data_IF_793340130317
#
_entry.id   IF_793340130317
#
_cell.length_a   1.000
_cell.length_b   1.000
_cell.length_c   1.000
_cell.angle_alpha   90.00
_cell.angle_beta   90.00
_cell.angle_gamma   90.00
#
_symmetry.space_group_name_H-M   'P 1'
#
loop_
_entity.id
_entity.type
_entity.pdbx_description
1 polymer ?
#
# COMPACT_ATOMS: atom_id res chain seq x y z
N UNK A 1 11.85 -14.07 -13.51
CA UNK A 1 10.72 -13.18 -13.13
C UNK A 1 10.27 -12.32 -14.04
N UNK A 2 9.38 -11.86 -13.99
CA UNK A 2 8.63 -10.80 -15.12
C UNK A 2 9.48 -9.43 -14.85
N UNK A 3 9.82 -8.56 -15.77
CA UNK A 3 10.89 -7.09 -15.38
C UNK A 3 9.52 -6.41 -14.50
N UNK A 4 10.36 -6.22 -13.84
CA UNK A 4 9.34 -4.50 -12.97
C UNK A 4 8.94 -3.54 -13.96
N UNK A 5 8.09 -3.17 -13.93
CA UNK A 5 7.35 -2.01 -14.15
C UNK A 5 8.00 -0.99 -14.92
N UNK A 6 8.04 -0.61 -16.07
CA UNK A 6 8.83 0.85 -16.27
C UNK A 6 7.99 1.62 -16.12
N UNK A 7 9.08 3.30 -15.60
CA UNK A 7 7.80 4.32 -15.59
C UNK A 7 6.38 4.66 -16.40
N UNK A 8 6.73 4.19 -17.78
CA UNK A 8 5.24 3.98 -18.68
C UNK A 8 4.25 3.59 -18.36
N UNK A 9 4.84 2.42 -17.81
CA UNK A 9 3.38 0.93 -17.47
C UNK A 9 2.82 1.58 -15.99
N UNK A 10 3.86 2.13 -14.84
CA UNK A 10 3.23 3.16 -13.65
C UNK A 10 2.24 3.87 -14.00
N UNK A 11 2.96 4.95 -15.34
CA UNK A 11 2.19 6.22 -15.56
C UNK A 11 0.35 5.72 -16.22
N UNK A 12 0.65 4.59 -17.25
CA UNK A 12 -0.16 4.15 -17.12
C UNK A 12 -1.05 3.51 -16.61
N UNK A 13 -1.10 2.73 -15.61
CA UNK A 13 -1.81 2.01 -14.44
C UNK A 13 -2.07 3.16 -13.23
N UNK A 14 -1.48 4.15 -13.16
CA UNK A 14 -2.29 5.73 -12.67
C UNK A 14 -3.44 5.82 -13.45
N UNK A 15 -3.18 6.28 -14.86
CA UNK A 15 -4.30 6.78 -15.49
C UNK A 15 -5.19 5.72 -15.54
N UNK A 16 -5.42 4.71 -15.74
CA UNK A 16 -6.59 3.56 -15.10
C UNK A 16 -7.26 3.29 -14.02
N UNK A 17 -6.04 4.06 -12.44
CA UNK A 17 -6.63 4.37 -11.55
C UNK A 17 -7.67 5.29 -11.39
N UNK A 18 -7.06 6.26 -12.08
CA UNK A 18 -8.00 7.57 -12.32
C UNK A 18 -9.10 7.42 -13.22
N UNK A 19 -9.04 6.83 -14.61
CA UNK A 19 -10.11 6.33 -15.45
C UNK A 19 -11.25 5.45 -14.87
N UNK A 20 -11.00 4.70 -13.92
CA UNK A 20 -12.18 3.59 -13.60
C UNK A 20 -12.17 3.69 -11.89
N UNK A 21 -11.75 4.83 -11.18
CA UNK A 21 -11.62 4.69 -9.87
C UNK A 21 -12.87 5.48 -9.25
N UNK A 22 -13.52 5.45 -8.31
CA UNK A 22 -14.36 5.62 -7.23
C UNK A 22 -13.97 5.80 -6.35
N UNK A 23 -15.04 7.21 -5.44
CA UNK A 23 -14.53 7.39 -3.91
C UNK A 23 -14.25 6.43 -2.61
N UNK A 24 -14.33 4.90 -2.98
CA UNK A 24 -14.21 3.39 -2.60
C UNK A 24 -12.84 2.88 -3.21
N UNK A 25 -12.69 3.68 -4.25
CA UNK A 25 -11.27 2.87 -4.32
C UNK A 25 -9.69 3.16 -4.13
N UNK A 26 -8.92 2.41 -4.64
CA UNK A 26 -7.51 3.12 -4.08
C UNK A 26 -7.66 4.55 -5.19
N UNK A 27 -6.47 5.14 -4.85
CA UNK A 27 -6.95 6.97 -5.18
C UNK A 27 -5.55 6.72 -6.23
N UNK A 28 -4.63 6.42 -5.62
CA UNK A 28 -3.04 6.43 -6.68
C UNK A 28 -2.10 5.18 -6.10
N UNK A 29 -0.80 5.54 -7.20
CA UNK A 29 -0.34 4.42 -7.10
C UNK A 29 0.86 4.48 -5.76
N UNK A 30 0.83 5.36 -4.55
CA UNK A 30 0.63 5.06 -3.14
C UNK A 30 0.39 4.75 -2.45
N UNK A 31 -1.14 4.56 -2.51
CA UNK A 31 -1.94 3.64 -1.96
C UNK A 31 -2.04 2.40 -2.48
N UNK A 32 -1.91 1.98 -3.68
CA UNK A 32 -2.37 0.92 -4.21
C UNK A 32 -0.20 0.38 -3.77
N UNK A 33 0.43 0.44 -3.74
CA UNK A 33 1.80 0.49 -2.84
C UNK A 33 1.42 -0.21 -1.60
N UNK A 34 1.24 0.53 -0.72
CA UNK A 34 1.11 0.08 0.57
C UNK A 34 0.00 -0.96 0.48
N UNK A 35 -1.27 -1.04 -0.47
CA UNK A 35 -2.02 -1.98 -0.28
C UNK A 35 -1.12 -4.07 -0.64
N UNK A 36 -0.52 -3.17 -1.41
CA UNK A 36 0.47 -4.81 -1.85
C UNK A 36 1.70 -4.92 -1.20
N UNK A 37 1.85 -3.71 -0.09
CA UNK A 37 3.06 -4.34 0.37
C UNK A 37 2.63 -5.00 1.78
N UNK A 38 1.71 -4.55 2.00
CA UNK A 38 0.36 -5.28 3.46
C UNK A 38 0.16 -7.02 2.86
N UNK A 39 -0.55 -6.99 1.43
CA UNK A 39 -0.73 -7.83 0.93
C UNK A 39 -0.07 -9.22 0.86
N UNK A 40 2.03 -8.71 0.69
CA UNK A 40 2.80 -9.18 0.52
C UNK A 40 3.19 -9.76 1.77
N UNK A 41 2.82 -9.04 2.81
CA UNK A 41 3.47 -9.17 4.16
C UNK A 41 2.14 -9.90 4.95
N UNK A 42 1.15 -10.15 4.57
CA UNK A 42 0.09 -11.33 4.84
C UNK A 42 0.40 -12.72 5.05
N UNK A 43 0.37 -13.75 6.40
CA UNK A 43 0.21 -15.08 6.40
C UNK A 43 0.17 -15.33 5.82
N UNK A 44 -1.04 -15.49 5.12
CA UNK A 44 -1.53 -16.04 4.06
C UNK A 44 -1.77 -15.69 2.54
N UNK A 45 -1.37 -16.99 1.55
CA UNK A 45 -1.34 -15.70 -0.08
C UNK A 45 -3.01 -15.24 0.26
N UNK A 46 -3.03 -14.31 -0.71
CA UNK A 46 -4.63 -13.38 -0.81
C UNK A 46 -4.85 -13.61 -2.32
N UNK A 47 -5.67 -14.28 -3.01
CA UNK A 47 -5.81 -14.40 -4.21
C UNK A 47 -6.45 -13.27 -5.03
N UNK A 48 -6.19 -13.02 -6.26
CA UNK A 48 -6.58 -11.85 -6.86
C UNK A 48 -8.08 -11.37 -6.77
N UNK A 49 -8.91 -12.50 -7.01
CA UNK A 49 -10.23 -12.46 -7.20
C UNK A 49 -10.77 -11.55 -5.71
N UNK A 50 -10.10 -11.88 -4.84
CA UNK A 50 -10.29 -11.50 -3.13
C UNK A 50 -9.97 -10.00 -3.03
N UNK A 51 -8.53 -8.89 -3.39
CA UNK A 51 -8.58 -8.52 -3.87
C UNK A 51 -8.25 -7.25 -4.86
N UNK A 52 -8.99 -7.83 -5.91
CA UNK A 52 -9.11 -7.23 -7.27
C UNK A 52 -10.51 -6.27 -6.87
N UNK A 53 -11.83 -6.55 -6.72
CA UNK A 53 -12.52 -6.08 -6.28
C UNK A 53 -12.34 -5.10 -5.30
N UNK A 54 -11.64 -4.62 -3.84
CA UNK A 54 -11.45 -4.41 -3.19
C UNK A 54 -10.18 -2.78 -3.28
N UNK A 55 -9.77 -2.94 -4.33
CA UNK A 55 -9.33 -1.72 -4.74
C UNK A 55 -10.10 -0.96 -5.36
N UNK A 56 -10.62 -1.52 -6.20
CA UNK A 56 -11.66 -1.09 -7.41
C UNK A 56 -12.73 -0.71 -6.10
N UNK A 57 -12.96 -0.30 -5.15
CA UNK A 57 -14.54 -0.12 -4.21
C UNK A 57 -15.51 -1.37 -4.08
N UNK A 58 -15.44 -2.67 -3.83
CA UNK A 58 -15.89 -3.44 -3.64
C UNK A 58 -16.42 -4.24 -4.57
N UNK A 59 -16.06 -3.68 -6.04
CA UNK A 59 -16.61 -4.45 -7.69
C UNK A 59 -15.51 -4.06 -8.70
N UNK A 60 -14.95 -4.91 -9.44
CA UNK A 60 -14.22 -4.85 -10.44
C UNK A 60 -15.05 -3.45 -10.87
N UNK A 61 -13.59 -2.22 -11.58
CA UNK A 61 -14.99 -1.77 -12.53
C UNK A 61 -15.48 -2.28 -13.82
N UNK A 62 -16.30 -1.57 -14.65
CA UNK A 62 -16.91 -1.66 -15.79
C UNK A 62 -15.65 -0.94 -16.60
N UNK A 63 -15.54 -2.01 -17.50
CA UNK A 63 -14.32 -1.10 -18.91
C UNK A 63 -14.93 -1.04 -19.71
N UNK A 64 -14.37 0.23 -20.04
CA UNK A 64 -15.23 0.85 -21.54
C UNK A 64 -14.63 0.03 -22.86
N UNK A 65 -14.06 -0.91 -22.57
CA UNK A 65 -13.14 -1.55 -23.72
C UNK A 65 -12.06 -3.40 -23.15
N UNK A 66 -12.43 -4.12 -23.28
CA UNK A 66 -11.62 -5.05 -23.34
C UNK A 66 -9.98 -5.25 -23.19
N UNK A 67 -9.56 -3.95 -24.45
CA UNK A 67 -7.97 -3.94 -23.79
C UNK A 67 -7.85 -3.47 -22.73
N UNK A 68 -8.84 -2.26 -21.69
CA UNK A 68 -8.71 -1.45 -20.37
C UNK A 68 -8.11 -2.55 -19.49
N UNK A 69 -9.56 -3.72 -19.61
CA UNK A 69 -9.46 -4.41 -18.70
C UNK A 69 -8.31 -5.70 -18.11
N UNK A 70 -7.89 -5.82 -19.86
CA UNK A 70 -6.55 -6.78 -19.84
C UNK A 70 -5.01 -5.79 -19.42
N UNK A 71 -5.42 -4.47 -19.51
CA UNK A 71 -4.16 -3.77 -19.12
C UNK A 71 -4.07 -3.35 -17.85
N UNK A 72 -5.36 -3.25 -16.92
CA UNK A 72 -5.42 -2.93 -15.75
C UNK A 72 -4.74 -4.30 -14.88
N UNK A 73 -5.63 -4.89 -15.04
CA UNK A 73 -5.57 -6.60 -14.50
C UNK A 73 -4.22 -6.84 -14.53
N UNK A 74 -3.17 -7.13 -15.95
CA UNK A 74 -1.93 -7.44 -16.00
C UNK A 74 -1.32 -6.53 -15.58
N UNK A 75 -1.19 -5.24 -15.39
CA UNK A 75 -0.42 -3.96 -14.71
C UNK A 75 -0.75 -4.56 -12.82
N UNK A 76 -1.85 -4.45 -12.57
CA UNK A 76 -1.84 -4.65 -11.21
C UNK A 76 -1.10 -5.89 -10.66
N UNK A 77 -1.30 -7.29 -10.93
CA UNK A 77 -0.56 -8.56 -10.74
C UNK A 77 0.50 -8.31 -10.86
N UNK A 78 1.35 -7.38 -11.64
CA UNK A 78 2.76 -7.64 -11.98
C UNK A 78 3.72 -6.67 -11.43
N UNK A 79 2.50 -5.61 -10.75
CA UNK A 79 2.70 -4.77 -9.33
C UNK A 79 2.68 -5.51 -8.21
N UNK A 80 2.29 -6.02 -8.16
CA UNK A 80 1.86 -6.82 -6.89
C UNK A 80 2.91 -7.96 -6.44
N UNK A 81 3.00 -8.40 -7.57
CA UNK A 81 4.64 -9.34 -7.92
C UNK A 81 5.91 -8.78 -7.66
N UNK A 82 6.07 -7.63 -8.17
CA UNK A 82 7.06 -6.55 -7.86
C UNK A 82 7.03 -6.61 -6.85
N UNK A 83 6.21 -6.18 -6.12
CA UNK A 83 6.07 -5.64 -4.46
C UNK A 83 6.74 -6.61 -3.75
N UNK A 84 5.93 -7.88 -4.01
CA UNK A 84 6.32 -8.96 -2.83
C UNK A 84 7.72 -9.67 -3.18
N UNK A 85 8.08 -9.49 -4.84
CA UNK A 85 10.03 -9.95 -4.51
C UNK A 85 10.36 -8.74 -4.17
N UNK A 86 10.43 -7.69 -4.18
CA UNK A 86 11.12 -6.38 -3.90
C UNK A 86 11.12 -6.53 -2.23
N UNK A 87 10.42 -6.59 -1.09
CA UNK A 87 10.66 -7.41 -0.04
C UNK A 87 11.03 -8.78 0.03
N UNK A 88 10.49 -9.69 -0.59
CA UNK A 88 11.66 -11.12 -0.48
C UNK A 88 12.77 -10.74 -0.76
N UNK A 89 13.48 -10.21 -1.40
CA UNK A 89 14.95 -10.38 -1.68
C UNK A 89 15.34 -8.95 -1.40
N UNK A 90 15.00 -8.08 -1.33
CA UNK A 90 15.71 -6.57 -0.89
C UNK A 90 15.22 -5.87 0.41
N UNK A 91 14.50 -6.28 0.94
CA UNK A 91 14.53 -5.96 2.44
C UNK A 91 14.35 -5.08 3.11
N UNK A 92 16.22 -5.07 3.28
CA UNK A 92 17.39 -4.00 4.18
C UNK A 92 16.64 -2.88 3.18
N UNK A 93 16.41 -2.92 1.50
CA UNK A 93 16.95 -1.65 1.15
C UNK A 93 15.38 -1.19 0.55
N UNK A 94 14.09 -1.75 0.67
CA UNK A 94 12.95 -1.60 0.37
C UNK A 94 12.70 -0.13 1.21
N UNK A 95 11.99 0.79 0.32
CA UNK A 95 11.71 1.84 0.87
C UNK A 95 9.75 2.07 0.62
N UNK A 96 9.22 2.36 0.57
CA UNK A 96 7.49 2.93 0.76
C UNK A 96 6.95 3.38 -0.09
N UNK A 97 6.41 3.62 -1.78
CA UNK A 97 6.16 4.33 -2.36
C UNK A 97 5.24 5.68 -1.71
N UNK A 98 5.81 6.82 -0.99
CA UNK A 98 5.26 7.57 -0.47
C UNK A 98 5.03 9.09 -1.59
N UNK A 99 3.81 9.25 -1.31
CA UNK A 99 3.89 10.81 -2.37
C UNK A 99 4.55 12.21 -1.76
N UNK A 100 5.19 12.66 -2.89
CA UNK A 100 5.90 13.65 -2.28
C UNK A 100 4.72 15.23 -2.64
N UNK A 101 4.53 16.25 -1.41
CA UNK A 101 3.78 17.08 -1.67
C UNK A 101 4.25 18.17 -1.10
N UNK A 102 4.35 19.74 -0.75
CA UNK A 102 4.56 21.15 -0.37
C UNK A 102 3.27 21.33 0.60
N UNK A 103 3.92 21.78 1.56
CA UNK A 103 3.17 22.58 2.54
C UNK A 103 3.90 23.78 2.95
N UNK A 104 3.38 24.57 4.09
CA UNK A 104 3.74 26.05 4.45
C UNK A 104 5.09 26.52 4.82
N UNK A 105 5.36 24.69 5.19
CA UNK A 105 6.67 24.48 6.51
C UNK A 105 7.77 24.41 5.09
N UNK A 106 7.63 23.87 3.83
CA UNK A 106 8.41 23.26 2.57
C UNK A 106 7.79 21.70 2.10
N UNK A 107 9.35 21.19 1.25
CA UNK A 107 8.59 19.49 0.96
C UNK A 107 8.30 18.76 2.22
N UNK A 108 7.29 17.93 1.56
CA UNK A 108 7.11 17.15 3.08
C UNK A 108 6.47 15.57 2.25
N UNK A 109 7.17 14.98 3.23
CA UNK A 109 6.10 13.29 2.99
C UNK A 109 5.02 12.60 3.07
N UNK A 110 3.85 12.33 1.84
CA UNK A 110 2.47 12.10 2.40
C UNK A 110 2.44 10.43 2.79
N UNK A 111 2.46 10.79 3.76
CA UNK A 111 1.94 9.33 4.85
C UNK A 111 1.22 8.57 4.34
N UNK A 112 -0.01 9.65 4.67
CA UNK A 112 -1.59 8.84 4.47
C UNK A 112 -2.03 7.75 3.53
N UNK A 113 -1.71 8.15 2.37
CA UNK A 113 -2.15 7.30 0.84
C UNK A 113 -1.83 6.05 1.47
N UNK A 114 -0.55 5.94 1.49
CA UNK A 114 0.65 4.41 1.42
C UNK A 114 -0.13 3.45 2.76
N UNK A 115 -0.04 4.50 3.91
CA UNK A 115 -0.67 3.73 5.24
C UNK A 115 -2.31 3.27 4.88
N UNK A 116 -3.14 4.06 4.71
CA UNK A 116 -4.65 4.02 3.87
C UNK A 116 -4.30 2.51 2.83
N UNK A 117 -3.63 2.30 2.47
CA UNK A 117 -3.52 1.42 1.00
C UNK A 117 -3.35 -0.07 2.11
N UNK A 118 -1.69 -0.37 2.89
CA UNK A 118 -1.56 -0.73 3.92
C UNK A 118 -2.82 -0.80 4.73
N UNK A 119 -3.50 -0.55 5.78
CA UNK A 119 -4.30 -0.83 6.51
C UNK A 119 -5.99 -1.74 5.69
N UNK A 120 -6.00 -0.80 4.45
CA UNK A 120 -6.50 -1.88 3.56
C UNK A 120 -6.39 -3.39 3.40
N UNK A 121 -4.79 -3.40 3.16
CA UNK A 121 -4.81 -4.81 2.47
C UNK A 121 -4.68 -5.58 3.86
N UNK A 122 -4.71 -5.56 5.00
CA UNK A 122 -4.61 -6.16 6.27
C UNK A 122 -6.26 -6.78 6.37
N UNK A 123 -7.01 -5.80 6.30
CA UNK A 123 -8.52 -5.87 6.30
C UNK A 123 -8.99 -6.84 5.14
N UNK A 124 -8.18 -6.92 4.09
CA UNK A 124 -8.73 -7.88 2.54
C UNK A 124 -8.28 -8.82 3.07
N UNK A 125 -6.54 -9.15 3.53
CA UNK A 125 -5.89 -10.40 4.21
C UNK A 125 -6.66 -10.81 5.82
N UNK A 126 -7.31 -10.28 6.13
CA UNK A 126 -7.94 -11.26 7.36
C UNK A 126 -6.87 -10.92 8.35
N UNK A 127 -5.74 -9.75 8.42
CA UNK A 127 -4.67 -10.28 9.84
C UNK A 127 -5.64 -10.93 11.15
N UNK A 128 -4.42 -11.59 11.34
CA UNK A 128 -4.89 -11.81 13.32
C UNK A 128 -4.37 -11.27 14.37
N UNK A 129 -4.57 -11.22 15.51
CA UNK A 129 -3.84 -10.18 16.10
C UNK A 129 -2.87 -10.67 16.49
N UNK A 130 -2.03 -9.45 16.30
CA UNK A 130 -0.48 -9.51 16.04
C UNK A 130 0.23 -9.65 17.60
N UNK A 131 1.24 -10.22 17.94
CA UNK A 131 2.03 -10.17 19.10
C UNK A 131 2.19 -8.40 19.28
N UNK A 132 2.75 -8.08 20.80
CA UNK A 132 2.89 -7.10 21.29
C UNK A 132 4.01 -5.92 20.42
N UNK A 133 5.27 -6.90 20.13
CA UNK A 133 6.14 -5.77 19.31
C UNK A 133 5.67 -5.55 17.79
N UNK A 134 4.94 -6.47 16.93
CA UNK A 134 4.42 -6.14 15.67
C UNK A 134 2.93 -5.50 15.43
N UNK A 135 2.13 -5.53 16.72
CA UNK A 135 1.06 -4.61 16.99
C UNK A 135 1.99 -3.04 16.86
N UNK A 136 2.92 -3.11 17.81
CA UNK A 136 3.32 -1.19 17.74
C UNK A 136 4.18 -1.30 16.43
N UNK A 137 4.15 -1.99 15.29
CA UNK A 137 4.62 -1.88 14.08
C UNK A 137 3.72 -1.23 13.52
N UNK A 138 2.55 -2.31 13.31
CA UNK A 138 1.45 -1.97 12.63
C UNK A 138 0.19 -0.64 13.15
N UNK A 139 1.24 -0.53 14.42
CA UNK A 139 0.31 0.97 14.65
C UNK A 139 1.00 2.22 14.50
N UNK A 140 2.45 2.36 13.81
CA UNK A 140 2.84 2.75 13.58
C UNK A 140 2.30 3.42 12.10
N UNK A 141 1.96 2.46 11.25
CA UNK A 141 1.18 2.45 10.20
C UNK A 141 -0.09 3.09 10.25
N UNK A 142 -0.90 2.30 10.94
CA UNK A 142 -2.28 2.68 11.29
C UNK A 142 -2.79 4.10 11.99
N UNK A 143 -2.01 4.72 12.46
CA UNK A 143 -1.90 5.91 12.47
C UNK A 143 -2.17 7.31 11.50
N UNK A 144 -1.39 6.81 10.70
CA UNK A 144 -1.87 7.87 9.28
C UNK A 144 -2.91 6.95 8.00
N UNK A 145 -3.02 5.53 8.68
CA UNK A 145 -3.91 4.88 7.88
C UNK A 145 -5.31 4.15 8.69
N UNK A 146 -5.90 5.43 9.24
CA UNK A 146 -7.15 5.14 10.01
C UNK A 146 -7.55 5.97 10.08
N UNK A 147 -9.11 6.64 9.68
CA UNK A 147 -9.69 7.87 10.09
C UNK A 147 -10.19 8.34 11.49
N UNK A 148 -10.04 7.49 12.23
CA UNK A 148 -10.24 7.51 13.39
C UNK A 148 -8.77 8.40 14.11
N UNK A 149 -7.79 8.43 13.37
CA UNK A 149 -6.47 9.25 14.16
C UNK A 149 -6.38 10.16 13.51
N UNK A 150 -7.68 10.89 12.84
CA UNK A 150 -7.36 12.62 12.10
C UNK A 150 -7.42 13.44 13.03
N UNK A 151 -8.17 13.30 14.57
CA UNK A 151 -8.54 14.82 15.08
C UNK A 151 -6.57 14.65 15.99
N UNK A 152 -6.23 13.36 15.94
CA UNK A 152 -4.92 13.42 16.51
C UNK A 152 -3.87 14.03 15.56
N UNK A 153 -4.21 13.15 14.04
CA UNK A 153 -2.83 14.15 13.15
C UNK A 153 -2.91 15.29 13.08
N UNK A 154 -4.23 16.46 13.35
CA UNK A 154 -4.47 17.34 13.11
C UNK A 154 -4.17 18.28 14.21
N UNK A 155 -3.66 17.29 15.46
CA UNK A 155 -2.75 17.79 16.63
C UNK A 155 -1.65 18.40 16.56
N UNK A 156 -0.85 17.61 15.63
CA UNK A 156 0.53 16.75 15.39
C UNK A 156 1.36 17.92 14.42
N UNK A 157 2.32 18.76 15.00
CA UNK A 157 2.83 19.36 14.24
C UNK A 157 3.70 18.85 13.01
N UNK A 158 3.71 20.02 11.93
CA UNK A 158 5.09 19.23 10.97
C UNK A 158 5.65 18.54 11.27
N UNK A 159 6.76 18.69 12.04
CA UNK A 159 7.79 17.87 12.49
C UNK A 159 7.82 16.81 12.79
N UNK A 160 6.56 16.83 14.28
CA UNK A 160 6.25 15.30 14.27
C UNK A 160 5.62 14.54 13.76
N UNK A 161 4.81 14.62 12.37
CA UNK A 161 4.43 14.44 11.47
C UNK A 161 5.61 13.36 10.48
N UNK A 162 6.42 14.51 9.84
CA UNK A 162 7.81 14.17 9.21
C UNK A 162 8.66 13.19 10.66
N UNK A 163 8.73 12.90 11.37
CA UNK A 163 9.16 12.08 12.00
C UNK A 163 8.83 10.74 12.29
N UNK A 164 7.74 10.76 11.65
CA UNK A 164 6.61 9.14 11.55
C UNK A 164 7.44 8.53 10.19
N UNK A 165 7.80 8.87 9.45
CA UNK A 165 8.16 8.55 8.11
C UNK A 165 9.28 7.12 8.39
N UNK A 166 10.52 7.37 9.07
CA UNK A 166 11.18 6.30 9.07
C UNK A 166 10.72 5.21 10.26
N UNK A 167 9.42 5.29 10.90
CA UNK A 167 9.13 4.74 11.95
C UNK A 167 8.23 3.69 11.07
N UNK A 168 7.88 4.25 10.29
CA UNK A 168 6.83 3.67 8.92
C UNK A 168 7.37 2.49 8.14
N UNK A 169 8.50 3.11 7.91
CA UNK A 169 9.67 2.51 6.91
C UNK A 169 10.00 0.77 7.85
N UNK A 170 10.47 1.41 8.77
CA UNK A 170 10.88 0.23 9.55
C UNK A 170 9.28 -0.22 10.17
N UNK A 171 8.33 -0.20 10.51
CA UNK A 171 7.11 -1.14 9.97
C UNK A 171 7.02 -2.14 9.08
N UNK A 172 7.04 -1.42 7.91
CA UNK A 172 6.50 -2.14 7.01
C UNK A 172 7.68 -3.45 6.59
N UNK A 173 8.98 -2.92 6.97
CA UNK A 173 10.29 -4.17 6.84
C UNK A 173 9.92 -4.94 7.70
N UNK A 174 9.82 -4.88 8.87
CA UNK A 174 9.37 -5.53 10.00
C UNK A 174 8.32 -6.58 10.77
N UNK A 175 7.35 -5.72 10.00
CA UNK A 175 6.03 -6.98 9.70
C UNK A 175 5.75 -8.19 8.95
N UNK A 176 7.03 -7.49 7.68
CA UNK A 176 7.10 -8.52 6.64
C UNK A 176 7.99 -9.65 7.04
N UNK A 177 9.05 -8.83 7.72
CA UNK A 177 10.08 -9.44 8.32
C UNK A 177 9.88 -10.83 9.36
N UNK A 178 9.19 -10.23 10.04
CA UNK A 178 8.36 -11.21 11.25
C UNK A 178 7.44 -12.02 10.04
N UNK A 179 6.33 -11.79 9.47
CA UNK A 179 5.88 -12.87 8.70
C UNK A 179 6.43 -14.16 7.91
N UNK A 180 7.40 -13.87 7.20
CA UNK A 180 8.36 -14.51 6.13
C UNK A 180 8.86 -15.52 7.19
N UNK A 181 9.08 -15.40 8.51
CA UNK A 181 9.87 -16.02 9.38
C UNK A 181 8.64 -17.53 10.40
N UNK A 182 7.26 -16.67 10.35
CA UNK A 182 6.07 -18.17 10.58
C UNK A 182 5.48 -18.45 9.34
N UNK A 183 6.17 -18.07 7.77
CA UNK A 183 5.52 -18.92 6.97
C UNK A 183 6.00 -20.26 6.91
N UNK A 184 5.34 -20.88 7.09
CA UNK A 184 5.54 -22.60 6.78
C UNK A 184 5.70 -23.13 4.88
#
# INVERSE_FOLDING_TARGET
MLPALSEKELDRLEDLLITYGNDYSVLNLAELNGFFTALASSPSKVNPEQWLPSVAGGKVPKFKKPAHEEAYTALMLRYASQVAEELATDLEDFEPMFEEGESEEGPAIILEEWCFGYMRGTQVAEWSDLPPEQDRLLKAISLHGLEDNFELLDSMSFDERQACVPLVVEAARGLYQYQKQHRH
#
